data_IF_676541623624
#
_entry.id   IF_676541623624
#
_cell.length_a   1.000
_cell.length_b   1.000
_cell.length_c   1.000
_cell.angle_alpha   90.00
_cell.angle_beta   90.00
_cell.angle_gamma   90.00
#
_symmetry.space_group_name_H-M   'P 1'
#
loop_
_entity.id
_entity.type
_entity.pdbx_description
1 polymer ?
#
# COMPACT_ATOMS: atom_id res chain seq x y z
N UNK A 1 3.08 -6.26 15.69
CA UNK A 1 1.82 -6.20 15.01
C UNK A 1 1.45 -7.89 15.42
N UNK A 2 0.94 -8.37 16.73
CA UNK A 2 1.26 -10.14 16.91
C UNK A 2 0.11 -10.62 16.20
N UNK A 3 -1.18 -10.09 15.93
CA UNK A 3 -2.12 -10.84 14.84
C UNK A 3 -1.55 -11.27 13.46
N UNK A 4 -1.57 -10.38 12.83
CA UNK A 4 -0.24 -9.80 11.47
C UNK A 4 0.32 -11.41 11.28
N UNK A 5 1.64 -11.37 12.51
CA UNK A 5 2.58 -12.16 12.36
C UNK A 5 1.81 -13.88 12.51
N UNK A 6 0.63 -13.76 13.35
CA UNK A 6 0.77 -15.13 13.92
C UNK A 6 -0.48 -15.54 12.47
N UNK A 7 -0.73 -15.12 11.64
CA UNK A 7 -1.39 -15.13 10.54
C UNK A 7 -0.49 -15.39 9.28
N UNK A 8 0.76 -14.53 9.24
CA UNK A 8 1.89 -15.27 8.41
C UNK A 8 2.32 -16.75 9.02
N UNK A 9 2.03 -17.27 10.20
CA UNK A 9 2.98 -18.30 10.41
C UNK A 9 2.21 -19.51 10.56
N UNK A 10 0.45 -19.48 10.25
CA UNK A 10 -0.22 -20.32 10.58
C UNK A 10 -0.90 -20.37 9.15
N UNK A 11 -0.75 -19.21 8.05
CA UNK A 11 -1.67 -19.30 6.60
C UNK A 11 -0.42 -19.08 5.95
N UNK A 12 0.34 -18.78 6.01
CA UNK A 12 1.69 -17.92 4.98
C UNK A 12 2.09 -19.20 4.61
N UNK A 13 2.52 -19.40 3.06
CA UNK A 13 3.24 -20.35 2.58
C UNK A 13 4.48 -19.99 2.10
N UNK A 14 5.64 -20.52 2.41
CA UNK A 14 6.95 -20.19 2.46
C UNK A 14 7.26 -20.57 1.11
N UNK A 15 7.64 -19.91 0.12
CA UNK A 15 8.18 -20.63 -1.23
C UNK A 15 9.58 -20.65 -1.36
N UNK A 16 10.24 -19.91 -1.14
CA UNK A 16 11.60 -19.65 -0.60
C UNK A 16 12.45 -18.76 0.16
N UNK A 17 13.55 -18.52 0.69
CA UNK A 17 14.05 -17.74 1.45
C UNK A 17 13.81 -15.95 1.73
N UNK A 18 13.05 -16.07 0.43
CA UNK A 18 12.90 -14.72 0.00
C UNK A 18 11.43 -14.33 -0.19
N UNK A 19 10.26 -15.40 -0.19
CA UNK A 19 8.97 -15.21 -0.93
C UNK A 19 8.16 -15.83 0.07
N UNK A 20 7.48 -15.13 0.60
CA UNK A 20 6.05 -16.15 1.49
C UNK A 20 4.70 -15.63 0.36
N UNK A 21 3.88 -16.67 0.44
CA UNK A 21 2.70 -16.52 -0.06
C UNK A 21 1.70 -15.73 0.71
N UNK A 22 0.84 -14.79 0.80
CA UNK A 22 -0.44 -14.74 1.51
C UNK A 22 -1.73 -14.65 1.05
N UNK A 23 -1.51 -14.49 0.00
CA UNK A 23 -2.97 -14.86 -1.01
C UNK A 23 -4.49 -15.12 -0.09
N UNK A 24 -4.13 -15.77 0.80
CA UNK A 24 -5.48 -16.24 1.64
C UNK A 24 -6.15 -15.37 2.47
N UNK A 25 -5.22 -14.50 3.15
CA UNK A 25 -6.04 -13.37 4.22
C UNK A 25 -5.39 -11.82 3.60
N UNK A 26 -4.82 -11.25 3.01
CA UNK A 26 -3.43 -9.89 2.54
C UNK A 26 -4.16 -9.78 1.08
N UNK A 27 -3.60 -9.95 0.12
CA UNK A 27 -3.52 -9.78 -1.27
C UNK A 27 -4.14 -10.50 -2.74
N UNK A 28 -4.62 -10.93 -2.52
CA UNK A 28 -5.64 -11.76 -3.11
C UNK A 28 -7.04 -11.71 -2.75
N UNK A 29 -6.78 -12.85 -1.65
CA UNK A 29 -8.69 -12.45 -0.56
C UNK A 29 -8.23 -11.98 0.14
N UNK A 30 -8.63 -10.46 0.73
CA UNK A 30 -8.30 -9.56 1.86
C UNK A 30 -9.56 -9.93 2.82
N UNK A 31 -9.05 -9.94 3.83
CA UNK A 31 -9.68 -10.55 5.02
C UNK A 31 -9.84 -8.61 5.77
N UNK A 32 -11.05 -8.23 5.95
CA UNK A 32 -11.12 -6.69 6.18
C UNK A 32 -11.15 -6.52 7.38
N UNK A 33 -11.37 -7.74 8.34
CA UNK A 33 -11.04 -7.70 10.31
C UNK A 33 -9.60 -7.36 10.42
N UNK A 34 -8.83 -8.11 9.81
CA UNK A 34 -7.11 -8.01 9.41
C UNK A 34 -7.04 -6.71 9.24
N UNK A 35 -7.82 -6.08 7.75
CA UNK A 35 -7.24 -4.90 7.51
C UNK A 35 -7.70 -3.61 8.40
N UNK A 36 -8.82 -3.58 9.28
CA UNK A 36 -9.01 -2.84 10.42
C UNK A 36 -7.88 -2.65 11.43
N UNK A 37 -7.51 -3.97 11.83
CA UNK A 37 -6.38 -4.06 13.16
C UNK A 37 -5.18 -3.85 12.40
N UNK A 38 -4.64 -3.70 10.87
CA UNK A 38 -3.51 -3.29 10.06
C UNK A 38 -3.66 -1.79 10.15
N UNK A 39 -4.97 -1.45 9.52
CA UNK A 39 -5.29 0.20 10.01
C UNK A 39 -4.53 1.02 11.24
N UNK A 40 -5.46 0.07 12.54
CA UNK A 40 -5.41 0.47 13.62
C UNK A 40 -3.76 0.70 14.24
N UNK A 41 -2.99 -0.31 13.92
CA UNK A 41 -1.53 -0.57 13.88
C UNK A 41 -0.94 1.21 13.21
N UNK A 42 -1.27 0.97 12.36
CA UNK A 42 -0.55 2.51 11.50
C UNK A 42 -0.69 3.39 11.98
N UNK A 43 -2.06 3.73 12.08
CA UNK A 43 -2.53 5.27 13.03
C UNK A 43 -1.90 5.13 14.53
N UNK A 44 -1.84 4.45 15.43
CA UNK A 44 -0.77 4.30 16.33
C UNK A 44 0.29 4.49 16.55
N UNK A 45 0.95 4.11 15.51
CA UNK A 45 2.70 4.40 15.02
C UNK A 45 2.97 5.32 14.92
N UNK A 46 2.02 6.10 13.93
CA UNK A 46 2.35 7.29 13.64
C UNK A 46 1.48 8.18 14.53
N UNK A 47 0.98 8.08 15.85
CA UNK A 47 0.08 8.92 16.27
C UNK A 47 0.38 10.43 16.75
N UNK A 48 1.49 10.45 16.78
CA UNK A 48 2.78 12.18 17.06
C UNK A 48 2.68 12.84 15.72
N UNK A 49 2.50 12.10 14.29
CA UNK A 49 2.01 13.09 13.23
C UNK A 49 0.80 13.33 12.29
N UNK A 50 1.20 14.12 11.55
CA UNK A 50 -0.19 14.71 10.96
C UNK A 50 -0.28 14.52 9.27
N UNK A 51 -1.17 13.75 8.73
CA UNK A 51 -1.30 13.71 7.24
C UNK A 51 -2.16 14.40 6.95
N UNK A 52 -2.08 14.57 5.92
CA UNK A 52 -3.01 15.00 4.78
C UNK A 52 -4.01 14.00 3.36
N UNK A 53 -2.93 13.19 3.17
CA UNK A 53 -3.44 12.34 2.31
C UNK A 53 -2.52 10.75 2.69
N UNK A 54 -3.07 9.79 1.83
CA UNK A 54 -2.22 8.79 1.96
C UNK A 54 -1.77 8.50 0.51
N UNK A 55 -0.37 8.03 0.02
CA UNK A 55 0.12 6.97 -0.96
C UNK A 55 0.25 5.46 -0.99
N UNK A 56 -0.26 4.91 -2.15
CA UNK A 56 0.26 3.46 -2.23
C UNK A 56 0.07 3.17 -3.63
N UNK A 57 0.22 2.21 -4.04
CA UNK A 57 0.43 1.40 -5.39
C UNK A 57 -0.50 0.73 -5.58
N UNK A 58 -1.04 0.52 -6.60
CA UNK A 58 -1.93 -0.63 -7.02
C UNK A 58 -1.36 -1.84 -6.98
N UNK A 59 -1.53 -3.55 -6.67
CA UNK A 59 -3.31 -3.26 -6.38
C UNK A 59 -3.48 -3.25 -4.85
N UNK A 60 -2.52 -4.23 -4.49
CA UNK A 60 -2.69 -4.97 -2.57
C UNK A 60 -2.79 -3.72 -1.38
N UNK A 61 -1.67 -2.75 -1.82
CA UNK A 61 -1.57 -1.72 -0.66
C UNK A 61 -3.04 -1.07 -0.80
N UNK A 62 -3.85 -0.99 -1.80
CA UNK A 62 -5.05 -0.25 -1.34
C UNK A 62 -6.03 -0.41 -0.34
N UNK A 63 -6.28 -1.61 0.00
CA UNK A 63 -6.65 -2.57 0.97
C UNK A 63 -6.07 -1.78 2.52
N UNK A 64 -5.43 -2.32 3.31
CA UNK A 64 -5.05 -0.97 4.33
C UNK A 64 -4.66 0.32 4.67
N UNK A 65 -4.36 1.03 2.91
CA UNK A 65 -4.66 2.16 2.64
C UNK A 65 -5.70 2.88 2.64
N UNK A 66 -6.91 2.04 2.31
CA UNK A 66 -8.33 2.74 2.28
C UNK A 66 -8.66 2.82 4.00
N UNK A 67 -8.64 1.38 4.54
CA UNK A 67 -8.98 1.30 6.14
C UNK A 67 -8.23 2.52 7.30
N UNK A 68 -6.86 2.87 6.82
CA UNK A 68 -6.05 3.72 7.39
C UNK A 68 -7.02 5.11 7.10
N UNK A 69 -6.92 5.32 5.71
CA UNK A 69 -7.64 6.61 5.42
C UNK A 69 -9.04 6.75 5.98
N UNK A 70 -9.72 5.77 5.80
CA UNK A 70 -11.22 6.13 6.66
C UNK A 70 -11.28 6.14 8.30
N UNK A 71 -10.01 6.40 8.77
CA UNK A 71 -9.82 5.85 10.39
C UNK A 71 -8.88 7.53 10.95
N UNK A 72 -7.89 7.52 9.90
CA UNK A 72 -7.58 9.24 9.53
C UNK A 72 -8.36 10.46 8.90
N UNK A 73 -9.73 9.90 8.37
CA UNK A 73 -10.88 11.11 7.59
C UNK A 73 -9.66 11.72 6.63
N UNK A 74 -8.90 10.99 6.10
CA UNK A 74 -8.03 11.65 5.01
C UNK A 74 -7.91 10.92 3.63
N UNK A 75 -8.28 11.09 1.92
CA UNK A 75 -8.16 10.70 1.18
C UNK A 75 -6.84 9.71 0.57
N UNK A 76 -7.24 9.13 0.15
CA UNK A 76 -6.30 7.75 -0.68
C UNK A 76 -5.95 7.81 -1.86
N UNK A 77 -5.01 8.04 -2.48
CA UNK A 77 -4.31 8.15 -4.20
C UNK A 77 -3.63 6.46 -4.24
N UNK A 78 -3.92 5.87 -5.22
CA UNK A 78 -3.25 5.16 -5.71
C UNK A 78 -2.38 5.53 -6.72
N UNK A 79 -1.09 5.28 -7.25
CA UNK A 79 -0.56 5.35 -8.37
C UNK A 79 -0.68 3.88 -9.04
N UNK A 80 -0.68 3.94 -10.43
CA UNK A 80 -1.26 3.35 -11.51
C UNK A 80 -0.25 2.97 -12.18
N UNK A 81 -0.03 1.13 -12.63
CA UNK A 81 1.06 0.69 -12.85
C UNK A 81 1.04 1.07 -14.45
N UNK A 82 -0.08 1.50 -15.11
CA UNK A 82 -0.51 1.42 -16.61
C UNK A 82 -1.14 3.11 -16.41
N UNK A 83 -0.75 3.64 -17.45
CA UNK A 83 -1.22 5.14 -18.17
C UNK A 83 -2.19 5.27 -18.59
N UNK A 84 -3.37 5.46 -17.56
CA UNK A 84 -4.73 5.37 -18.22
C UNK A 84 -5.23 6.55 -19.34
N UNK A 85 -5.59 5.95 -20.31
CA UNK A 85 -6.17 7.20 -22.08
C UNK A 85 -6.30 8.81 -21.49
N UNK A 86 -7.23 8.50 -20.26
CA UNK A 86 -7.81 9.70 -19.96
C UNK A 86 -7.14 10.62 -18.72
N UNK A 87 -5.94 10.29 -18.75
CA UNK A 87 -5.00 10.60 -17.93
C UNK A 87 -4.43 11.71 -18.41
N UNK A 88 -4.18 13.12 -17.88
CA UNK A 88 -3.90 14.01 -19.10
C UNK A 88 -2.39 14.45 -18.31
N UNK A 89 -2.32 15.79 -17.57
CA UNK A 89 -0.69 15.49 -17.03
C UNK A 89 -0.51 15.05 -16.22
N UNK A 90 0.45 14.16 -15.32
CA UNK A 90 0.95 13.43 -14.35
C UNK A 90 2.34 13.45 -13.57
N UNK A 91 2.50 12.81 -12.82
CA UNK A 91 3.89 12.96 -12.16
C UNK A 91 4.32 11.19 -12.71
N UNK A 92 5.47 10.99 -12.83
CA UNK A 92 5.55 9.51 -12.69
C UNK A 92 7.00 9.05 -12.04
N UNK A 93 7.20 7.99 -11.78
CA UNK A 93 8.28 7.91 -11.17
C UNK A 93 8.92 6.01 -11.94
N UNK A 94 10.19 5.63 -12.23
CA UNK A 94 10.27 4.16 -12.31
C UNK A 94 10.06 3.24 -11.14
N UNK A 95 9.99 2.34 -11.11
CA UNK A 95 10.20 1.62 -9.74
C UNK A 95 10.45 -0.03 -10.45
N UNK A 96 11.69 -0.91 -9.68
CA UNK A 96 11.97 -1.63 -10.18
C UNK A 96 10.96 -3.10 -9.09
N UNK A 97 10.29 -3.68 -10.09
CA UNK A 97 9.62 -5.11 -9.34
C UNK A 97 11.03 -6.26 -9.36
N UNK A 98 10.81 -6.77 -7.56
CA UNK A 98 11.49 -7.42 -6.98
C UNK A 98 11.22 -9.03 -7.97
N UNK A 99 9.59 -9.07 -7.54
CA UNK A 99 9.16 -10.66 -7.96
C UNK A 99 9.15 -10.52 -9.21
N UNK A 100 8.85 -9.90 -10.15
CA UNK A 100 9.32 -9.80 -11.72
C UNK A 100 10.72 -9.35 -12.35
N UNK A 101 11.06 -9.18 -11.40
CA UNK A 101 12.69 -8.65 -12.22
C UNK A 101 12.16 -7.77 -13.21
N UNK A 102 11.76 -6.88 -13.31
CA UNK A 102 11.23 -5.77 -14.43
C UNK A 102 11.15 -4.55 -13.75
N UNK A 103 11.91 -3.24 -14.40
CA UNK A 103 11.46 -2.14 -14.37
C UNK A 103 9.78 -1.82 -15.03
N UNK A 104 9.21 -0.76 -14.21
CA UNK A 104 7.97 -0.37 -14.67
C UNK A 104 7.78 0.95 -14.04
N UNK A 105 6.71 1.86 -14.86
CA UNK A 105 6.57 3.02 -14.03
C UNK A 105 5.14 2.96 -13.67
N UNK A 106 5.45 3.69 -12.42
CA UNK A 106 3.97 4.38 -11.63
C UNK A 106 3.33 5.83 -12.11
N UNK A 107 2.25 5.82 -12.04
CA UNK A 107 1.43 7.27 -12.90
C UNK A 107 0.59 7.98 -11.73
N UNK A 108 1.08 8.90 -10.81
CA UNK A 108 -0.58 9.75 -10.21
C UNK A 108 -0.79 10.75 -11.26
N UNK A 109 -2.08 11.38 -11.39
CA UNK A 109 -2.13 12.32 -12.26
C UNK A 109 -1.97 14.01 -11.90
N UNK A 110 -1.22 14.50 -12.23
CA UNK A 110 -1.12 15.78 -11.62
C UNK A 110 -2.24 16.79 -10.76
N UNK A 111 -2.23 17.48 -10.23
CA UNK A 111 -2.75 17.76 -8.81
C UNK A 111 -3.05 16.79 -7.66
N UNK A 112 -3.07 15.95 -7.74
CA UNK A 112 -3.65 15.12 -7.00
C UNK A 112 -2.89 15.23 -5.33
N UNK A 113 -1.50 15.32 -5.12
CA UNK A 113 -0.21 15.84 -4.63
C UNK A 113 0.48 16.98 -4.93
N UNK A 114 0.41 17.91 -3.62
CA UNK A 114 0.89 19.06 -4.31
C UNK A 114 1.96 19.09 -3.07
N UNK A 115 2.82 20.27 -3.29
CA UNK A 115 3.97 21.26 -2.64
C UNK A 115 3.14 21.29 -1.20
N UNK A 116 3.64 20.71 0.07
CA UNK A 116 3.45 21.03 1.87
C UNK A 116 2.55 19.84 1.50
N UNK A 117 1.77 19.21 1.12
CA UNK A 117 1.47 18.21 1.78
C UNK A 117 2.70 17.01 2.13
N UNK A 118 1.36 16.16 3.31
CA UNK A 118 1.69 15.39 4.33
C UNK A 118 1.55 14.23 4.16
N UNK A 119 2.23 13.16 3.22
CA UNK A 119 1.66 12.08 2.65
C UNK A 119 2.06 11.16 3.84
N UNK A 120 1.40 9.54 4.28
CA UNK A 120 1.58 8.84 4.02
C UNK A 120 1.90 7.76 3.59
N UNK A 121 3.02 6.54 3.22
CA UNK A 121 3.31 6.17 2.21
C UNK A 121 2.63 4.81 2.67
N UNK A 122 1.94 4.16 2.24
CA UNK A 122 1.57 2.47 2.56
C UNK A 122 1.76 1.47 1.61
N UNK A 123 1.80 0.44 2.05
CA UNK A 123 1.83 -0.55 0.77
C UNK A 123 2.11 -2.01 1.66
N UNK A 124 1.95 -3.63 1.25
CA UNK A 124 1.17 -4.68 1.64
C UNK A 124 3.03 -4.83 2.10
N UNK A 125 3.55 -4.66 1.16
CA UNK A 125 5.47 -5.38 1.32
C UNK A 125 6.34 -4.15 1.11
N UNK A 126 7.16 -4.54 1.85
CA UNK A 126 8.47 -3.64 1.35
C UNK A 126 9.84 -4.53 1.30
N UNK A 127 9.96 -4.78 0.10
CA UNK A 127 11.35 -5.25 -0.86
C UNK A 127 12.51 -4.15 -0.53
N UNK A 128 12.43 -3.22 -1.58
CA UNK A 128 13.53 -2.07 -1.87
C UNK A 128 13.04 -0.82 -0.76
N UNK A 129 12.12 -0.73 -0.53
CA UNK A 129 11.43 0.93 -0.36
C UNK A 129 11.73 2.21 -1.81
#
# INVERSE_FOLDING_TARGET
MEILKKRIIDEGIIISDSIIKVDSFLNHKIDPLLMEEIASEFCNRFSDKSFNKIVTVESSGIAPAILTGLKLKIPVIFAKKAKPSTMGSFLSARVHSFTKDKDYNIFISDGLISKGDRVLIIDDFLAHG
#
